data_IF_834633694200
#
_entry.id   IF_834633694200
#
_cell.length_a   1.000
_cell.length_b   1.000
_cell.length_c   1.000
_cell.angle_alpha   90.00
_cell.angle_beta   90.00
_cell.angle_gamma   90.00
#
_symmetry.space_group_name_H-M   'P 1'
#
loop_
_entity.id
_entity.type
_entity.pdbx_description
1 polymer ?
#
# COMPACT_ATOMS: atom_id res chain seq x y z
N UNK A 1 45.12 -18.42 -21.60
CA UNK A 1 44.06 -17.80 -20.15
C UNK A 1 43.21 -17.22 -21.26
N UNK A 2 41.88 -17.56 -20.19
CA UNK A 2 40.93 -16.75 -20.58
C UNK A 2 40.02 -16.32 -19.58
N UNK A 3 40.54 -14.96 -18.38
CA UNK A 3 39.40 -14.74 -17.41
C UNK A 3 38.28 -14.47 -18.04
N UNK A 4 37.02 -14.09 -17.78
CA UNK A 4 35.77 -13.56 -18.11
C UNK A 4 35.59 -13.20 -17.51
N UNK A 5 35.25 -11.64 -17.20
CA UNK A 5 34.68 -10.85 -16.16
C UNK A 5 33.17 -11.03 -15.46
N UNK A 6 33.18 -11.57 -14.52
CA UNK A 6 31.86 -11.18 -13.60
C UNK A 6 31.20 -9.83 -13.73
N UNK A 7 30.12 -9.60 -13.95
CA UNK A 7 29.39 -8.63 -14.65
C UNK A 7 28.68 -8.34 -13.09
N UNK A 8 29.40 -7.08 -12.47
CA UNK A 8 29.25 -6.51 -11.64
C UNK A 8 27.92 -6.06 -11.21
N UNK A 9 27.07 -6.64 -10.40
CA UNK A 9 25.91 -6.82 -9.59
C UNK A 9 25.96 -5.42 -9.11
N UNK A 10 25.34 -4.29 -9.92
CA UNK A 10 24.85 -2.99 -8.87
C UNK A 10 24.45 -3.59 -8.08
N UNK A 11 24.81 -3.60 -6.69
CA UNK A 11 23.95 -3.04 -5.74
C UNK A 11 22.90 -1.64 -5.73
N UNK A 12 21.86 -2.10 -6.27
CA UNK A 12 21.34 -0.85 -5.90
C UNK A 12 21.16 -0.51 -4.54
N UNK A 13 21.52 0.48 -4.29
CA UNK A 13 20.99 1.18 -2.80
C UNK A 13 20.18 1.17 -2.53
N UNK A 14 20.11 1.01 -0.93
CA UNK A 14 18.71 -0.42 -0.57
C UNK A 14 17.64 0.78 -0.30
N UNK A 15 17.60 2.22 -1.17
CA UNK A 15 16.42 2.79 -2.01
C UNK A 15 15.39 1.76 -2.91
N UNK A 16 15.89 0.47 -3.11
CA UNK A 16 15.56 -0.69 -3.93
C UNK A 16 14.61 -1.38 -3.87
N UNK A 17 14.06 -0.70 -2.66
CA UNK A 17 12.45 -1.22 -2.00
C UNK A 17 11.41 -0.85 -1.78
N UNK A 18 11.51 0.62 -2.48
CA UNK A 18 10.20 1.84 -2.85
C UNK A 18 9.69 1.90 -1.18
N UNK A 19 9.49 1.75 0.05
CA UNK A 19 9.44 2.13 1.06
C UNK A 19 10.00 3.07 1.64
N UNK A 20 10.17 4.46 1.12
CA UNK A 20 11.26 5.52 1.65
C UNK A 20 11.01 6.02 3.08
N UNK A 21 11.89 7.17 3.47
CA UNK A 21 11.69 7.79 4.84
C UNK A 21 10.12 8.74 4.96
N UNK A 22 9.94 9.10 4.15
CA UNK A 22 8.46 9.79 3.80
C UNK A 22 7.19 8.76 3.87
N UNK A 23 7.58 7.80 3.26
CA UNK A 23 6.28 6.20 3.93
C UNK A 23 6.41 6.01 5.10
N UNK A 24 7.41 5.81 5.86
CA UNK A 24 7.56 6.02 7.39
C UNK A 24 6.75 6.47 7.98
N UNK A 25 7.47 8.43 8.14
CA UNK A 25 6.80 9.51 8.40
C UNK A 25 5.60 9.27 7.83
N UNK A 26 4.80 9.39 7.47
CA UNK A 26 3.21 9.22 6.93
C UNK A 26 2.33 7.84 7.96
N UNK A 27 2.84 6.83 7.89
CA UNK A 27 2.43 5.29 8.89
C UNK A 27 2.64 6.07 9.75
N UNK A 28 3.89 6.75 10.46
CA UNK A 28 3.97 7.23 12.13
C UNK A 28 2.64 8.56 12.24
N UNK A 29 2.55 8.95 11.28
CA UNK A 29 1.42 10.40 11.34
C UNK A 29 -0.02 9.41 11.60
N UNK A 30 -0.34 8.72 10.78
CA UNK A 30 -1.92 8.21 10.85
C UNK A 30 -1.46 6.99 12.15
N UNK A 31 -0.36 5.95 12.65
CA UNK A 31 -0.65 5.58 13.71
C UNK A 31 -1.51 6.05 14.33
N UNK A 32 -1.28 7.27 15.73
CA UNK A 32 -2.03 7.61 16.67
C UNK A 32 -3.87 8.25 16.05
N UNK A 33 -3.96 8.13 14.81
CA UNK A 33 -5.37 8.02 14.33
C UNK A 33 -6.00 6.85 14.16
N UNK A 34 -5.46 6.04 13.03
CA UNK A 34 -5.53 4.65 13.08
C UNK A 34 -5.83 3.71 14.84
N UNK A 35 -5.14 4.42 15.57
CA UNK A 35 -5.74 3.97 17.15
C UNK A 35 -6.63 4.05 17.94
N UNK A 36 -7.15 5.09 16.76
CA UNK A 36 -8.80 5.95 17.79
C UNK A 36 -9.53 4.72 16.94
N UNK A 37 -9.47 3.81 16.48
CA UNK A 37 -10.55 3.02 15.72
C UNK A 37 -11.36 3.65 14.80
N UNK A 38 -11.63 5.02 14.62
CA UNK A 38 -12.83 5.84 13.72
C UNK A 38 -12.41 5.91 12.50
N UNK A 39 -11.12 5.01 11.89
CA UNK A 39 -10.45 5.60 10.23
C UNK A 39 -10.85 4.34 9.54
N UNK A 40 -11.62 4.80 8.77
CA UNK A 40 -12.33 3.76 7.72
C UNK A 40 -10.93 3.66 6.53
N UNK A 41 -11.23 2.29 6.10
CA UNK A 41 -10.61 1.42 5.82
C UNK A 41 -10.63 1.97 4.07
N UNK A 42 -9.67 2.44 3.35
CA UNK A 42 -9.77 3.35 1.87
C UNK A 42 -10.27 1.88 0.73
N UNK A 43 -10.37 0.76 0.50
CA UNK A 43 -11.05 0.07 0.33
C UNK A 43 -12.34 -0.32 0.76
N UNK A 44 -12.73 -0.04 1.82
CA UNK A 44 -14.31 -0.68 1.76
C UNK A 44 -15.23 -0.06 0.89
N UNK A 45 -16.44 -0.78 0.63
CA UNK A 45 -17.86 -0.62 -0.34
C UNK A 45 -16.99 -1.07 -1.34
N UNK A 46 -15.67 -1.35 -1.85
CA UNK A 46 -15.65 -1.92 -3.17
C UNK A 46 -15.66 -3.03 -3.28
N UNK A 47 -16.30 -3.75 -4.23
CA UNK A 47 -16.82 -5.11 -4.22
C UNK A 47 -16.00 -5.83 -4.37
N UNK A 48 -14.63 -5.65 -4.96
CA UNK A 48 -13.72 -6.66 -4.90
C UNK A 48 -12.96 -7.02 -3.06
N UNK A 49 -13.63 -6.21 -2.35
CA UNK A 49 -12.94 -6.47 -0.95
C UNK A 49 -14.19 -6.82 0.08
N UNK A 50 -15.51 -7.78 -0.47
CA UNK A 50 -16.69 -8.07 0.53
C UNK A 50 -16.46 -8.65 1.94
N UNK A 51 -15.44 -8.71 2.17
CA UNK A 51 -14.70 -8.77 3.75
C UNK A 51 -14.19 -7.90 4.85
N UNK A 52 -14.47 -6.76 4.21
CA UNK A 52 -13.88 -5.31 4.34
C UNK A 52 -14.56 -5.22 5.60
N UNK A 53 -14.14 -4.69 6.70
CA UNK A 53 -15.43 -4.93 7.96
C UNK A 53 -15.38 -3.38 7.84
N UNK A 54 -14.95 -1.96 7.09
CA UNK A 54 -14.92 -0.51 7.19
C UNK A 54 -14.05 -0.02 7.93
N UNK A 55 -14.46 0.09 9.26
CA UNK A 55 -13.47 0.65 10.27
C UNK A 55 -11.99 -0.25 10.23
N UNK A 56 -11.12 0.75 10.48
CA UNK A 56 -9.59 -0.24 11.34
C UNK A 56 -9.88 -0.44 12.63
N UNK A 57 -10.08 -1.19 13.30
CA UNK A 57 -9.86 -1.44 14.98
C UNK A 57 -8.54 -0.77 15.30
N UNK A 58 -8.89 -0.21 16.40
CA UNK A 58 -7.51 0.18 17.42
C UNK A 58 -6.59 -1.08 17.60
N UNK A 59 -5.30 -0.61 17.07
CA UNK A 59 -4.54 -1.99 17.49
C UNK A 59 -4.60 -2.96 16.36
N UNK A 60 -5.42 -3.18 15.36
CA UNK A 60 -5.53 -4.06 14.27
C UNK A 60 -4.09 -3.65 13.22
N UNK A 61 -4.01 -4.69 12.44
CA UNK A 61 -3.07 -4.74 11.87
C UNK A 61 -3.05 -3.98 10.07
N UNK A 62 -2.57 -2.28 10.01
CA UNK A 62 -2.93 -2.02 8.82
C UNK A 62 -2.23 -1.35 7.96
N UNK A 63 -2.31 -0.82 7.04
CA UNK A 63 -1.03 -0.55 6.04
C UNK A 63 -1.28 0.84 5.09
N UNK A 64 -0.50 1.69 4.93
CA UNK A 64 -0.80 2.42 3.98
C UNK A 64 -1.04 1.94 2.49
N UNK A 65 -1.85 2.45 1.85
CA UNK A 65 -2.21 2.20 0.38
C UNK A 65 -2.00 2.96 -0.23
N UNK A 66 -0.90 3.06 -1.40
CA UNK A 66 -0.44 3.46 -2.24
C UNK A 66 -0.92 3.60 -3.83
N UNK A 67 -1.31 4.94 -4.11
CA UNK A 67 -1.47 5.07 -5.62
C UNK A 67 -0.68 4.14 -6.73
N UNK A 68 -1.42 4.05 -7.51
CA UNK A 68 -0.67 3.10 -8.65
C UNK A 68 0.46 3.87 -9.31
N UNK A 69 -0.25 5.02 -10.18
CA UNK A 69 0.51 5.97 -10.80
C UNK A 69 1.81 6.40 -10.04
N UNK A 70 2.05 6.86 -9.10
CA UNK A 70 3.39 7.16 -7.97
C UNK A 70 3.22 6.98 -6.44
N UNK A 71 4.07 6.48 -6.31
CA UNK A 71 4.74 5.75 -5.21
C UNK A 71 4.77 6.94 -3.57
N UNK A 72 4.30 8.28 -4.09
CA UNK A 72 4.24 9.15 -3.45
C UNK A 72 2.99 9.90 -2.80
N UNK A 73 1.92 9.25 -3.93
CA UNK A 73 0.58 9.33 -3.42
C UNK A 73 0.20 8.33 -2.63
N UNK A 74 -0.58 8.50 -1.24
CA UNK A 74 -0.95 7.63 -0.29
C UNK A 74 -2.59 8.06 -0.36
N UNK A 75 -3.38 6.99 -0.64
CA UNK A 75 -5.04 7.03 -0.77
C UNK A 75 -5.19 7.04 0.79
N UNK A 76 -4.39 6.47 1.74
CA UNK A 76 -4.84 6.27 3.12
C UNK A 76 -4.84 5.09 3.75
N UNK A 77 -5.29 4.95 4.86
CA UNK A 77 -5.26 3.79 5.86
C UNK A 77 -5.71 2.42 5.40
N UNK A 78 -5.12 1.32 4.96
CA UNK A 78 -6.28 0.13 4.74
C UNK A 78 -5.58 -1.05 5.41
N UNK A 79 -6.97 -1.92 5.86
CA UNK A 79 -6.42 -3.45 6.76
C UNK A 79 -5.29 -3.81 5.73
N UNK A 80 -4.17 -4.27 6.66
CA UNK A 80 -3.70 -5.63 6.17
C UNK A 80 -3.98 -6.59 5.26
N UNK A 81 -5.02 -7.07 5.21
CA UNK A 81 -5.97 -7.79 4.59
C UNK A 81 -5.88 -7.53 3.11
N UNK A 82 -6.63 -6.31 3.26
CA UNK A 82 -7.21 -6.03 2.02
C UNK A 82 -6.13 -5.68 1.11
N UNK A 83 -5.03 -4.70 1.83
CA UNK A 83 -3.67 -4.43 1.17
C UNK A 83 -3.00 -5.50 0.09
N UNK A 84 -2.96 -6.39 1.25
CA UNK A 84 -2.52 -7.91 0.59
C UNK A 84 -3.43 -8.75 -0.62
N UNK A 85 -4.91 -8.53 -0.40
CA UNK A 85 -5.71 -8.98 -1.44
C UNK A 85 -5.49 -8.18 -2.55
N UNK A 86 -5.49 -6.79 -2.47
CA UNK A 86 -4.88 -5.75 -3.44
C UNK A 86 -4.07 -5.94 -4.57
N UNK A 87 -2.95 -6.45 -3.76
CA UNK A 87 -1.47 -6.55 -4.55
C UNK A 87 -1.24 -8.17 -5.22
N UNK A 88 -2.45 -9.05 -4.23
CA UNK A 88 -2.72 -10.36 -5.24
C UNK A 88 -3.26 -10.11 -6.39
N UNK A 89 -4.43 -9.05 -6.33
CA UNK A 89 -4.96 -8.68 -7.62
C UNK A 89 -4.38 -7.47 -8.49
N UNK A 90 -3.72 -7.13 -7.94
CA UNK A 90 -2.69 -6.29 -9.03
C UNK A 90 -2.07 -6.95 -9.84
N UNK A 91 -1.14 -8.37 -8.81
CA UNK A 91 -0.15 -9.53 -10.00
C UNK A 91 -0.98 -10.17 -10.65
N UNK A 92 -2.47 -10.45 -10.93
CA UNK A 92 -3.20 -11.06 -11.78
C UNK A 92 -3.75 -9.81 -12.90
N UNK A 93 -3.55 -8.79 -12.74
CA UNK A 93 -4.05 -7.84 -13.52
C UNK A 93 -5.44 -7.44 -13.85
N UNK A 94 -6.38 -7.71 -12.50
CA UNK A 94 -7.85 -7.96 -12.01
C UNK A 94 -7.80 -6.72 -10.91
N UNK A 95 -6.85 -6.24 -10.72
CA UNK A 95 -7.75 -4.83 -9.73
C UNK A 95 -8.21 -4.05 -10.44
N UNK A 96 -9.22 -3.75 -10.02
CA UNK A 96 -9.95 -2.45 -11.01
C UNK A 96 -9.82 -1.46 -9.66
N UNK A 97 -8.99 -0.21 -10.24
CA UNK A 97 -8.88 0.62 -9.46
C UNK A 97 -10.36 1.46 -8.76
N UNK A 98 -10.80 1.72 -7.66
CA UNK A 98 -11.64 2.55 -7.48
C UNK A 98 -11.94 3.72 -7.92
N UNK A 99 -12.57 4.27 -8.66
CA UNK A 99 -12.85 5.39 -9.79
C UNK A 99 -13.39 5.78 -8.63
N UNK A 100 -12.49 7.43 -8.86
CA UNK A 100 -12.94 8.40 -8.19
C UNK A 100 -14.07 9.34 -8.42
N UNK A 101 -15.11 8.81 -7.93
CA UNK A 101 -16.59 9.05 -7.72
C UNK A 101 -16.28 10.86 -7.50
N UNK A 102 -15.93 11.63 -8.21
CA UNK A 102 -15.90 13.13 -8.58
C UNK A 102 -17.53 12.89 -9.16
N UNK A 103 -18.03 13.50 -7.39
CA UNK A 103 -19.32 14.11 -7.52
C UNK A 103 -19.43 15.97 -7.29
N UNK A 104 -20.12 16.87 -8.29
CA UNK A 104 -19.61 17.90 -7.51
C UNK A 104 -21.05 18.55 -6.49
#
# INVERSE_FOLDING_TARGET
MRCRPRRARMTGRTTANGYGKAHQKLRARWAPTVATGNVMCTRHGHPQFPNCPGLIAPGAEWELGHDDTTKDRYTGPEHKSCNRRAGGLKRIGTLRQASTSREP
#
